data_IF_816536779992
#
_entry.id   IF_816536779992
#
_cell.length_a   1.000
_cell.length_b   1.000
_cell.length_c   1.000
_cell.angle_alpha   90.00
_cell.angle_beta   90.00
_cell.angle_gamma   90.00
#
_symmetry.space_group_name_H-M   'P 1'
#
loop_
_entity.id
_entity.type
_entity.pdbx_description
1 polymer ?
#
# COMPACT_ATOMS: atom_id res chain seq x y z
N UNK A 1 -2.25 -10.02 -9.76
CA UNK A 1 -3.00 -9.54 -8.50
C UNK A 1 -2.11 -7.66 -8.80
N UNK A 2 -1.36 -7.81 -8.36
CA UNK A 2 -0.29 -6.13 -8.23
C UNK A 2 -0.85 -5.48 -9.16
N UNK A 3 -0.86 -5.30 -10.59
CA UNK A 3 -1.03 -4.87 -11.01
C UNK A 3 -2.59 -3.82 -11.10
N UNK A 4 -3.55 -5.18 -10.99
CA UNK A 4 -5.00 -4.57 -10.80
C UNK A 4 -5.22 -4.11 -9.24
N UNK A 5 -4.22 -4.35 -8.46
CA UNK A 5 -4.46 -3.15 -7.17
C UNK A 5 -4.06 -1.71 -7.60
N UNK A 6 -3.19 -0.90 -8.65
CA UNK A 6 -2.20 0.02 -9.29
C UNK A 6 -3.48 0.55 -9.96
N UNK A 7 -3.91 -0.31 -11.08
CA UNK A 7 -5.62 0.31 -11.71
C UNK A 7 -6.49 0.54 -11.18
N UNK A 8 -7.04 -0.60 -9.58
CA UNK A 8 -8.10 0.11 -8.77
C UNK A 8 -7.52 1.20 -7.82
N UNK A 9 -6.40 1.63 -8.05
CA UNK A 9 -6.01 3.03 -7.04
C UNK A 9 -6.34 4.15 -7.84
N UNK A 10 -5.70 4.13 -9.49
CA UNK A 10 -6.13 4.95 -10.46
C UNK A 10 -7.52 5.51 -10.99
N UNK A 11 -8.24 4.14 -10.49
CA UNK A 11 -9.64 4.92 -11.10
C UNK A 11 -10.20 5.13 -9.52
N UNK A 12 -10.23 4.50 -8.94
CA UNK A 12 -9.80 5.36 -7.33
C UNK A 12 -9.89 7.11 -6.98
N UNK A 13 -8.38 7.43 -7.89
CA UNK A 13 -7.91 9.11 -7.91
C UNK A 13 -9.17 9.74 -8.72
N UNK A 14 -8.86 8.91 -10.21
CA UNK A 14 -9.30 9.63 -10.94
C UNK A 14 -10.88 9.73 -11.55
N UNK A 15 -11.61 8.27 -11.32
CA UNK A 15 -12.35 8.27 -12.21
C UNK A 15 -13.75 8.95 -10.79
N UNK A 16 -13.28 7.97 -9.63
CA UNK A 16 -14.17 8.24 -8.18
C UNK A 16 -13.69 9.44 -7.38
N UNK A 17 -12.35 10.08 -7.55
CA UNK A 17 -12.39 11.06 -6.83
C UNK A 17 -12.27 11.00 -5.63
N UNK A 18 -12.43 9.82 -5.00
CA UNK A 18 -12.02 9.80 -3.75
C UNK A 18 -10.74 9.75 -2.79
N UNK A 19 -9.39 9.47 -3.38
CA UNK A 19 -8.16 9.86 -2.85
C UNK A 19 -8.01 10.94 -2.49
N UNK A 20 -6.74 11.15 -1.59
CA UNK A 20 -6.31 12.75 -1.58
C UNK A 20 -4.67 12.87 -2.28
N UNK A 21 -3.69 13.61 -1.99
CA UNK A 21 -2.60 14.15 -2.69
C UNK A 21 -1.95 13.58 -1.46
N UNK A 22 -1.94 13.25 -0.32
CA UNK A 22 -1.47 12.63 0.75
C UNK A 22 -1.36 10.83 0.53
N UNK A 23 -2.10 10.43 -0.20
CA UNK A 23 -2.56 9.10 0.18
C UNK A 23 -1.81 8.43 -0.90
N UNK A 24 -1.96 9.32 -2.19
CA UNK A 24 -1.47 9.15 -3.59
C UNK A 24 0.30 9.08 -3.54
N UNK A 25 0.77 10.03 -2.80
CA UNK A 25 2.28 9.88 -2.67
C UNK A 25 2.66 8.88 -1.72
N UNK A 26 1.78 8.57 -1.08
CA UNK A 26 2.44 6.81 -0.04
C UNK A 26 2.05 5.52 -1.06
N UNK A 27 1.27 6.05 -1.61
CA UNK A 27 1.09 4.72 -2.86
C UNK A 27 2.00 4.59 -3.84
N UNK A 28 2.37 5.79 -4.30
CA UNK A 28 3.57 6.04 -5.35
C UNK A 28 5.09 5.48 -4.67
N UNK A 29 4.91 6.20 -3.36
CA UNK A 29 6.47 5.77 -2.74
C UNK A 29 5.91 4.29 -2.47
N UNK A 30 5.18 3.07 -2.19
CA UNK A 30 4.99 2.12 -1.72
C UNK A 30 5.65 1.48 -3.76
N UNK A 31 4.79 1.98 -4.53
CA UNK A 31 4.78 1.33 -5.68
C UNK A 31 6.85 1.42 -6.24
N UNK A 32 7.54 2.49 -5.50
CA UNK A 32 8.66 2.71 -5.92
C UNK A 32 9.68 1.45 -4.68
N UNK A 33 9.02 1.17 -4.02
CA UNK A 33 9.77 -0.41 -3.38
C UNK A 33 10.04 -1.47 -4.00
N UNK A 34 11.28 -1.72 -3.00
CA UNK A 34 11.85 -3.06 -4.49
C UNK A 34 10.52 -4.12 -3.63
N UNK A 35 10.13 -5.39 -4.63
CA UNK A 35 9.22 -6.57 -4.25
C UNK A 35 7.65 -5.70 -4.03
N UNK A 36 7.72 -4.64 -4.62
CA UNK A 36 5.99 -4.28 -4.60
C UNK A 36 5.40 -4.41 -5.51
N UNK A 37 4.68 -5.21 -5.38
CA UNK A 37 3.59 -5.73 -6.83
C UNK A 37 2.82 -4.76 -7.19
N UNK A 38 2.27 -4.21 -6.11
CA UNK A 38 1.13 -2.88 -6.35
C UNK A 38 0.64 -2.46 -4.81
N UNK A 39 -0.04 -1.38 -4.87
CA UNK A 39 -0.66 -0.70 -3.62
C UNK A 39 -1.76 0.21 -4.11
N UNK A 40 -3.34 0.26 -3.18
CA UNK A 40 -4.26 0.82 -3.54
C UNK A 40 -4.64 1.79 -1.92
N UNK A 41 -5.13 2.88 -2.05
CA UNK A 41 -6.44 3.00 -0.82
C UNK A 41 -7.11 2.11 -0.45
N UNK A 42 -7.00 2.28 0.79
CA UNK A 42 -8.33 1.10 1.66
C UNK A 42 -9.34 1.86 2.14
N UNK A 43 -11.13 1.62 2.78
CA UNK A 43 -11.97 2.10 3.07
C UNK A 43 -12.34 3.20 2.09
N UNK A 44 -13.22 3.91 3.19
CA UNK A 44 -14.35 4.98 2.63
C UNK A 44 -13.89 6.00 1.62
N UNK A 45 -12.16 6.23 1.62
CA UNK A 45 -11.13 7.57 0.92
C UNK A 45 -10.88 8.78 1.79
N UNK A 46 -10.91 9.58 0.93
CA UNK A 46 -10.27 10.87 1.65
C UNK A 46 -8.84 10.93 2.66
N UNK A 47 -8.57 10.02 2.86
CA UNK A 47 -7.33 9.58 3.52
C UNK A 47 -7.45 8.10 4.53
N UNK A 48 -6.72 7.49 5.53
CA UNK A 48 -6.90 6.48 5.97
C UNK A 48 -5.69 5.70 5.88
N UNK A 49 -5.44 4.12 5.31
CA UNK A 49 -5.15 3.43 5.15
C UNK A 49 -4.44 2.84 3.88
N UNK A 50 -3.17 2.32 2.96
CA UNK A 50 -2.98 1.78 1.65
C UNK A 50 -3.01 0.64 2.27
N UNK A 51 -3.11 -0.45 1.18
CA UNK A 51 -3.28 -1.83 1.45
C UNK A 51 -2.06 -1.82 -0.11
N UNK A 52 -0.81 -2.61 0.24
CA UNK A 52 0.13 -3.13 -0.46
C UNK A 52 0.80 -4.42 -0.54
N UNK A 53 0.73 -5.41 -1.39
CA UNK A 53 1.05 -6.42 -2.33
C UNK A 53 2.74 -6.41 -2.35
N UNK A 54 3.14 -7.18 -1.37
CA UNK A 54 4.64 -6.97 -1.32
C UNK A 54 5.06 -8.25 -1.36
N UNK A 55 6.60 -9.05 -1.57
CA UNK A 55 7.21 -10.09 -1.35
C UNK A 55 7.58 -9.78 -0.12
N UNK A 56 7.54 -11.18 0.19
CA UNK A 56 7.84 -11.42 2.12
C UNK A 56 9.25 -10.91 2.29
N UNK A 57 10.20 -11.06 1.26
CA UNK A 57 11.64 -10.98 1.16
C UNK A 57 11.65 -9.43 1.13
N UNK A 58 10.93 -8.12 1.01
CA UNK A 58 10.89 -7.22 0.57
C UNK A 58 10.31 -6.16 1.44
N UNK A 59 9.73 -6.88 2.83
CA UNK A 59 8.98 -6.31 3.48
C UNK A 59 9.77 -4.71 4.49
N UNK A 60 10.88 -4.55 4.42
CA UNK A 60 12.01 -3.52 4.72
C UNK A 60 11.60 -2.75 3.66
N UNK A 61 12.45 -2.89 2.63
CA UNK A 61 12.40 -2.18 1.36
C UNK A 61 10.68 -1.07 1.13
N UNK A 62 9.92 -1.94 1.44
CA UNK A 62 8.58 -1.44 2.09
C UNK A 62 8.86 -0.29 3.00
N UNK A 63 8.83 -0.70 3.76
CA UNK A 63 8.54 0.01 5.30
C UNK A 63 9.47 1.28 5.45
N UNK A 64 10.44 1.19 4.75
CA UNK A 64 12.01 1.77 4.28
C UNK A 64 11.33 3.10 3.88
N UNK A 65 10.48 2.85 2.41
CA UNK A 65 9.64 3.56 1.42
C UNK A 65 8.98 4.55 1.60
N UNK A 66 8.00 3.56 2.67
CA UNK A 66 6.36 4.42 2.85
C UNK A 66 6.61 5.71 4.22
N UNK A 67 8.08 4.97 5.26
CA UNK A 67 8.07 5.80 6.38
C UNK A 67 6.82 6.07 7.28
N UNK A 68 6.50 5.16 7.79
CA UNK A 68 5.23 5.17 8.84
C UNK A 68 4.95 3.63 8.83
N UNK A 69 4.15 3.96 9.95
CA UNK A 69 4.12 2.41 10.70
C UNK A 69 3.15 1.34 9.63
N UNK A 70 3.65 0.13 9.64
CA UNK A 70 3.41 -0.89 8.52
C UNK A 70 2.96 -2.07 9.50
N UNK A 71 1.95 -2.70 8.95
CA UNK A 71 1.11 -3.36 9.45
C UNK A 71 1.78 -4.86 8.68
N UNK A 72 2.28 -5.95 9.14
CA UNK A 72 2.79 -7.07 7.87
C UNK A 72 1.70 -8.26 8.20
N UNK A 73 1.28 -8.81 7.16
CA UNK A 73 -0.07 -9.99 7.43
C UNK A 73 0.65 -11.20 6.25
N UNK A 74 0.56 -12.02 6.96
CA UNK A 74 1.04 -13.46 6.05
C UNK A 74 -0.09 -13.89 5.57
N UNK A 75 -0.74 -14.53 4.87
CA UNK A 75 -2.29 -15.65 4.37
C UNK A 75 -2.73 -16.63 5.98
N UNK A 76 -3.64 -16.19 6.57
CA UNK A 76 -4.06 -16.91 7.71
C UNK A 76 -3.38 -16.75 8.89
N UNK A 77 -2.89 -16.37 8.85
CA UNK A 77 -1.53 -16.11 10.68
C UNK A 77 -2.14 -15.13 10.91
N UNK A 78 -3.14 -13.45 10.71
CA UNK A 78 -3.65 -12.90 11.28
C UNK A 78 -2.42 -11.22 10.59
N UNK A 79 -2.53 -10.50 11.62
CA UNK A 79 -1.88 -9.00 11.22
C UNK A 79 -0.78 -9.07 12.60
N UNK A 80 0.72 -8.16 11.98
CA UNK A 80 1.67 -8.44 13.51
C UNK A 80 2.22 -7.10 12.95
N UNK A 81 2.54 -6.62 14.05
CA UNK A 81 3.44 -5.01 14.10
C UNK A 81 5.08 -5.78 14.40
N UNK A 82 5.88 -5.86 13.32
CA UNK A 82 7.79 -5.73 13.53
C UNK A 82 7.60 -4.77 14.27
N UNK A 83 7.82 -5.03 15.65
CA UNK A 83 8.06 -4.22 16.38
C UNK A 83 10.31 -4.63 16.24
N UNK A 84 10.91 -3.76 16.17
CA UNK A 84 12.21 -3.47 16.23
C UNK A 84 13.20 -4.84 17.64
#
# INVERSE_FOLDING_TARGET
>A
MGELLKESHQSLRDDFEVSTPNVDALVERAWSADGCYGARIMGAGFGGSILALVDKHSTESLAAAVDRPVLFCATADGAFVRTQ
#
